data_IF_971191698005
#
_entry.id   IF_971191698005
#
_cell.length_a   1.000
_cell.length_b   1.000
_cell.length_c   1.000
_cell.angle_alpha   90.00
_cell.angle_beta   90.00
_cell.angle_gamma   90.00
#
_symmetry.space_group_name_H-M   'P 1'
#
loop_
_entity.id
_entity.type
_entity.pdbx_description
1 polymer ?
#
# COMPACT_ATOMS: atom_id res chain seq x y z
N UNK A 1 10.32 9.64 -5.86
CA UNK A 1 9.91 9.63 -6.32
C UNK A 1 8.63 9.26 -7.11
N UNK A 2 8.13 8.35 -8.02
CA UNK A 2 7.10 7.86 -8.92
C UNK A 2 7.20 6.60 -8.71
N UNK A 3 6.84 6.08 -8.03
CA UNK A 3 7.04 4.54 -7.64
C UNK A 3 5.52 3.44 -8.33
N UNK A 4 5.87 2.65 -8.88
CA UNK A 4 4.96 1.69 -8.87
C UNK A 4 4.90 0.31 -7.72
N UNK A 5 4.27 -0.43 -7.37
CA UNK A 5 4.89 -1.24 -6.14
C UNK A 5 6.24 -1.68 -6.17
N UNK A 6 6.24 -2.60 -7.02
CA UNK A 6 7.45 -3.12 -7.16
C UNK A 6 8.89 -2.11 -7.37
N UNK A 7 9.18 -0.57 -7.11
CA UNK A 7 9.45 -0.12 -7.23
C UNK A 7 9.66 0.22 -5.59
N UNK A 8 8.63 0.49 -5.17
CA UNK A 8 8.39 1.06 -3.42
C UNK A 8 9.15 -0.30 -2.80
N UNK A 9 8.47 -1.35 -2.81
CA UNK A 9 9.39 -2.52 -2.37
C UNK A 9 10.87 -2.46 -2.70
N UNK A 10 11.37 -2.76 -3.63
CA UNK A 10 12.96 -2.71 -3.96
C UNK A 10 13.38 -1.34 -3.29
N UNK A 11 12.65 -0.36 -3.33
CA UNK A 11 13.33 1.01 -2.60
C UNK A 11 13.34 0.71 -0.93
N UNK A 12 12.23 0.54 -0.23
CA UNK A 12 12.26 -0.54 1.17
C UNK A 12 13.55 -1.20 1.26
N UNK A 13 13.20 -2.63 0.71
CA UNK A 13 14.14 -3.37 0.85
C UNK A 13 15.66 -3.25 0.99
N UNK A 14 16.05 -2.32 -0.44
CA UNK A 14 17.13 -1.64 -0.05
C UNK A 14 17.75 -0.83 1.41
N UNK A 15 16.10 -0.09 2.26
CA UNK A 15 16.62 0.28 3.30
C UNK A 15 16.78 -0.27 4.14
N UNK A 16 16.53 -1.65 4.20
CA UNK A 16 16.39 -2.71 5.23
C UNK A 16 14.63 -2.89 6.19
N UNK A 17 14.35 -2.26 5.47
CA UNK A 17 12.67 -2.23 5.90
C UNK A 17 11.79 -2.83 5.00
N UNK A 18 10.70 -2.95 4.87
CA UNK A 18 9.50 -3.24 4.09
C UNK A 18 8.51 -2.06 3.47
N UNK A 19 7.48 -1.90 2.69
CA UNK A 19 6.81 -0.99 2.10
C UNK A 19 6.05 -1.07 3.87
N UNK A 20 5.42 -0.16 4.12
CA UNK A 20 4.68 -0.02 5.88
C UNK A 20 3.36 -0.42 5.81
N UNK A 21 2.91 -1.43 6.65
CA UNK A 21 2.38 -2.19 7.21
C UNK A 21 1.05 -1.27 7.90
N UNK A 22 -0.10 -1.45 7.88
CA UNK A 22 -1.65 -0.68 8.51
C UNK A 22 -2.04 -1.53 9.45
N UNK A 23 -2.04 -1.79 10.68
CA UNK A 23 -2.58 -2.18 11.61
C UNK A 23 -3.71 -1.81 12.55
N UNK A 24 -4.02 -1.09 11.83
CA UNK A 24 -4.56 -0.02 12.89
C UNK A 24 -4.95 1.72 12.26
N UNK A 25 -6.53 1.94 13.07
CA UNK A 25 -6.89 3.74 12.24
C UNK A 25 -5.85 4.34 12.67
N UNK A 26 -5.32 4.26 13.43
CA UNK A 26 -4.48 5.31 14.02
C UNK A 26 -3.21 5.28 13.24
N UNK A 27 -2.31 4.29 13.10
CA UNK A 27 -1.51 3.93 12.03
C UNK A 27 -1.51 4.64 11.17
N UNK A 28 -2.79 4.21 10.20
CA UNK A 28 -3.22 4.17 8.69
C UNK A 28 -3.21 6.27 8.77
N UNK A 29 -3.51 6.70 9.91
CA UNK A 29 -3.95 8.01 9.74
C UNK A 29 -2.28 9.16 10.25
N UNK A 30 -1.78 8.45 11.15
CA UNK A 30 -0.31 8.55 11.22
C UNK A 30 0.41 8.62 9.67
N UNK A 31 0.51 7.39 9.32
CA UNK A 31 0.68 7.10 7.96
C UNK A 31 0.74 8.21 6.81
N UNK A 32 -0.88 8.61 6.74
CA UNK A 32 -1.80 9.70 6.01
C UNK A 32 -1.22 11.01 5.91
N UNK A 33 -0.86 11.22 7.20
CA UNK A 33 -0.29 12.82 7.48
C UNK A 33 1.02 12.91 7.18
N UNK A 34 1.93 11.69 7.36
CA UNK A 34 3.51 11.88 7.11
C UNK A 34 3.32 12.15 5.23
N UNK A 35 2.66 11.73 4.81
CA UNK A 35 2.70 11.65 3.04
C UNK A 35 1.92 12.72 2.48
N UNK A 36 1.41 14.14 3.87
CA UNK A 36 0.62 15.12 3.37
C UNK A 36 -0.92 14.65 2.30
N UNK A 37 -1.74 13.72 2.87
CA UNK A 37 -2.85 12.86 2.54
C UNK A 37 -2.22 12.67 0.41
N UNK A 38 -1.16 12.77 -0.03
CA UNK A 38 -0.83 12.36 -1.27
C UNK A 38 -1.26 11.03 -1.11
N UNK A 39 -0.89 10.46 -2.74
CA UNK A 39 -0.97 8.47 -2.74
C UNK A 39 0.10 8.20 -2.21
N UNK A 40 0.22 7.21 -2.07
CA UNK A 40 1.25 6.21 -1.73
C UNK A 40 1.15 4.70 -1.21
N UNK A 41 2.05 4.01 -1.57
CA UNK A 41 2.09 2.21 -1.64
C UNK A 41 2.01 1.90 0.19
N UNK A 42 1.32 0.34 0.30
CA UNK A 42 1.16 -0.23 1.75
C UNK A 42 1.73 -1.43 1.42
N UNK A 43 2.68 -2.15 1.96
CA UNK A 43 2.95 -3.80 2.15
C UNK A 43 1.81 -4.38 1.65
N UNK A 44 0.86 -4.00 1.40
CA UNK A 44 -0.23 -5.43 1.29
C UNK A 44 -0.77 -5.74 0.31
N UNK A 45 -0.25 -7.12 -0.13
CA UNK A 45 -0.74 -7.89 -1.20
C UNK A 45 -1.78 -9.16 -1.04
N UNK A 46 -2.62 -9.18 -2.15
CA UNK A 46 -2.82 -10.34 -2.42
C UNK A 46 -2.40 -11.63 -2.60
N UNK A 47 -2.34 -12.97 -1.46
CA UNK A 47 -1.80 -13.64 -2.14
C UNK A 47 -3.26 -15.09 -2.23
N UNK A 48 -3.09 -15.54 -3.21
CA UNK A 48 -4.53 -16.49 -3.57
C UNK A 48 -5.87 -15.70 -3.54
N UNK A 49 -6.71 -15.73 -2.21
CA UNK A 49 -7.79 -15.33 -2.00
C UNK A 49 -7.35 -14.35 -0.62
N UNK A 50 -6.22 -14.14 0.15
CA UNK A 50 -5.61 -13.78 1.30
C UNK A 50 -5.03 -12.46 1.16
N UNK A 51 -5.40 -10.87 1.42
CA UNK A 51 -5.03 -10.11 2.09
C UNK A 51 -3.87 -10.29 3.18
N UNK A 52 -2.57 -10.41 2.83
CA UNK A 52 -1.29 -10.31 3.25
C UNK A 52 -0.18 -9.21 3.94
N UNK A 53 0.10 -8.87 4.79
CA UNK A 53 1.52 -8.26 5.01
C UNK A 53 2.64 -9.06 4.24
N UNK A 54 3.59 -8.23 4.02
CA UNK A 54 5.06 -9.13 3.83
C UNK A 54 5.76 -9.55 5.05
N UNK A 55 5.28 -9.71 5.94
CA UNK A 55 6.01 -10.35 7.44
C UNK A 55 4.83 -11.84 6.86
N UNK A 56 3.68 -12.09 6.12
CA UNK A 56 3.05 -13.14 6.07
C UNK A 56 1.70 -13.48 6.82
N UNK A 57 1.32 -11.77 7.23
CA UNK A 57 0.81 -12.38 8.70
C UNK A 57 -0.64 -11.92 7.85
N UNK A 58 -2.24 -12.32 8.07
CA UNK A 58 -2.98 -11.73 7.36
C UNK A 58 -3.78 -10.20 7.68
N UNK A 59 -4.51 -9.32 6.83
CA UNK A 59 -4.80 -8.41 7.60
C UNK A 59 -6.43 -8.59 8.18
N UNK A 60 -6.10 -7.78 9.60
CA UNK A 60 -7.33 -7.93 10.60
C UNK A 60 -7.77 -6.93 10.30
N UNK A 61 -7.16 -5.45 10.12
CA UNK A 61 -7.54 -4.21 9.78
C UNK A 61 -7.80 -3.96 8.82
N UNK A 62 -8.57 -3.15 8.29
CA UNK A 62 -8.90 -2.75 7.11
C UNK A 62 -9.73 -1.46 6.74
N UNK A 63 -8.99 -0.70 5.42
CA UNK A 63 -9.50 0.88 5.28
C UNK A 63 -9.88 0.74 3.61
N UNK A 64 -10.32 -0.27 3.12
CA UNK A 64 -10.95 -0.25 1.72
C UNK A 64 -11.71 0.99 1.32
N UNK A 65 -11.35 1.57 0.10
CA UNK A 65 -12.73 2.77 0.04
C UNK A 65 -13.87 1.71 -0.56
N UNK A 66 -15.05 2.58 -0.89
CA UNK A 66 -16.31 1.81 -1.08
C UNK A 66 -16.08 1.05 -2.09
N UNK A 67 -16.54 -0.37 -2.41
CA UNK A 67 -16.63 -1.35 -3.38
C UNK A 67 -15.48 -1.60 -3.66
N UNK A 68 -14.33 -1.99 -2.90
CA UNK A 68 -12.70 -1.60 -2.90
C UNK A 68 -12.33 -3.27 -2.09
N UNK A 69 -11.46 -4.30 -2.32
CA UNK A 69 -11.30 -4.43 -3.71
C UNK A 69 -11.53 -5.01 -4.48
N UNK A 70 -11.84 -4.22 -5.75
CA UNK A 70 -12.21 -4.62 -7.07
C UNK A 70 -11.75 -6.04 -8.11
N UNK A 71 -10.81 -5.92 -7.88
CA UNK A 71 -10.04 -6.36 -8.79
C UNK A 71 -9.65 -5.83 -10.25
N UNK A 72 -9.94 -5.03 -9.94
CA UNK A 72 -9.91 -3.45 -11.71
C UNK A 72 -8.63 -3.13 -11.33
N UNK A 73 -7.73 -2.33 -12.01
CA UNK A 73 -7.66 -2.67 -13.61
C UNK A 73 -6.22 -2.99 -13.91
N UNK A 74 -5.93 -3.47 -14.99
CA UNK A 74 -4.64 -3.80 -15.66
C UNK A 74 -4.36 -5.28 -14.85
N UNK A 75 -3.11 -5.60 -15.17
CA UNK A 75 -2.36 -7.24 -14.81
C UNK A 75 -1.88 -6.87 -13.31
N UNK A 76 -1.88 -8.08 -12.63
CA UNK A 76 -1.91 -8.03 -11.41
C UNK A 76 -2.06 -7.29 -9.97
N UNK A 77 -3.60 -7.03 -10.29
CA UNK A 77 -4.10 -6.29 -9.28
C UNK A 77 -4.37 -6.87 -7.97
N UNK A 78 -2.93 -7.21 -7.44
CA UNK A 78 -2.69 -7.80 -6.21
C UNK A 78 -1.78 -6.84 -5.46
N UNK A 79 -1.42 -5.65 -5.81
CA UNK A 79 -1.25 -4.50 -4.60
C UNK A 79 -2.17 -3.51 -4.19
N UNK A 80 -2.01 -2.46 -2.61
CA UNK A 80 -2.59 -2.00 -2.36
C UNK A 80 -2.00 -0.74 -2.53
N UNK A 81 -2.96 0.40 -3.13
CA UNK A 81 -2.34 1.35 -3.09
C UNK A 81 -3.55 2.74 -2.16
N UNK A 82 -2.99 3.87 -1.46
CA UNK A 82 -3.96 4.77 -0.67
C UNK A 82 -3.95 5.89 -1.47
N UNK A 83 -5.24 6.69 -1.30
CA UNK A 83 -5.30 7.76 -2.02
C UNK A 83 -5.77 8.11 -3.20
N UNK A 84 -5.83 6.72 -4.45
CA UNK A 84 -5.71 6.95 -5.52
C UNK A 84 -6.65 7.82 -6.08
N UNK A 85 -7.68 7.75 -5.26
CA UNK A 85 -9.47 8.60 -5.44
C UNK A 85 -9.07 9.73 -4.79
N UNK A 86 -7.78 10.61 -4.04
CA UNK A 86 -8.18 11.66 -3.21
C UNK A 86 -8.87 10.68 -1.68
N UNK A 87 -9.45 9.83 -1.67
CA UNK A 87 -10.13 9.21 -0.82
C UNK A 87 -9.65 9.29 1.19
N UNK A 88 -8.69 10.24 1.23
CA UNK A 88 -8.60 10.29 3.01
C UNK A 88 -7.87 9.33 3.65
N UNK A 89 -7.03 8.56 2.91
CA UNK A 89 -6.07 7.50 3.73
C UNK A 89 -7.05 6.01 3.23
N UNK A 90 -8.38 6.38 2.45
CA UNK A 90 -8.95 4.98 2.30
C UNK A 90 -7.70 4.19 1.07
N UNK A 91 -7.85 2.73 0.94
CA UNK A 91 -7.43 1.76 -0.13
C UNK A 91 -8.18 1.54 -1.25
N UNK A 92 -7.22 1.11 -2.25
CA UNK A 92 -7.69 0.90 -3.25
C UNK A 92 -7.03 -0.29 -3.77
N UNK A 93 -7.32 -1.76 -4.43
CA UNK A 93 -6.28 -2.64 -4.86
C UNK A 93 -6.42 -2.14 -6.20
N UNK A 94 -4.37 -2.70 -6.70
CA UNK A 94 -4.22 -2.01 -7.99
C UNK A 94 -2.86 -2.68 -8.56
N UNK A 95 -2.93 -2.98 -9.85
CA UNK A 95 -2.02 -3.35 -10.78
C UNK A 95 -0.43 -3.44 -10.35
N UNK A 96 0.06 -3.92 -9.79
CA UNK A 96 1.44 -3.85 -9.22
C UNK A 96 2.93 -3.01 -9.64
N UNK A 97 2.48 -3.48 -10.68
CA UNK A 97 3.69 -3.12 -11.84
C UNK A 97 3.12 -1.33 -12.65
N UNK A 98 2.12 -0.89 -12.60
CA UNK A 98 1.55 0.14 -13.14
C UNK A 98 1.72 1.29 -12.09
N UNK A 99 1.57 2.65 -12.96
CA UNK A 99 2.24 3.77 -12.44
C UNK A 99 0.71 4.63 -12.23
N UNK A 100 0.13 4.53 -10.94
CA UNK A 100 -1.32 4.98 -11.61
C UNK A 100 -1.28 6.19 -10.81
N UNK A 101 -0.59 6.93 -9.88
CA UNK A 101 0.09 8.37 -10.04
C UNK A 101 1.64 8.73 -9.45
N UNK A 102 1.61 10.46 -10.03
CA UNK A 102 2.59 11.08 -10.14
C UNK A 102 2.45 12.44 -9.44
N UNK A 103 3.36 12.15 -8.21
CA UNK A 103 3.72 11.47 -7.43
C UNK A 103 2.83 10.71 -6.75
N UNK A 104 3.69 9.11 -6.94
CA UNK A 104 3.36 8.16 -6.04
C UNK A 104 4.39 7.96 -4.53
N UNK A 105 4.31 8.09 -3.62
CA UNK A 105 4.67 8.22 -2.58
C UNK A 105 5.12 6.54 -1.76
N UNK A 106 6.07 6.56 -0.92
CA UNK A 106 6.17 5.52 0.06
C UNK A 106 6.35 5.65 1.62
N UNK A 107 6.08 5.02 2.75
CA UNK A 107 6.56 4.95 3.96
C UNK A 107 7.39 3.41 3.63
N UNK A 108 8.65 3.69 4.59
CA UNK A 108 9.10 2.34 5.24
C UNK A 108 9.29 2.16 6.64
N UNK A 109 9.04 0.80 6.73
CA UNK A 109 8.66 0.05 8.03
C UNK A 109 9.93 -0.63 8.08
N UNK A 110 10.98 -0.06 9.22
CA UNK A 110 12.04 -0.58 9.63
C UNK A 110 11.39 -2.47 10.20
N UNK A 111 12.58 -3.53 9.81
CA UNK A 111 11.91 -4.63 10.65
C UNK A 111 12.30 -4.53 12.04
N UNK A 112 11.67 -5.17 12.59
CA UNK A 112 12.29 -5.08 14.27
C UNK A 112 12.98 -6.36 14.19
N UNK A 113 14.51 -6.30 14.44
CA UNK A 113 15.34 -7.31 14.45
C UNK A 113 14.93 -8.09 15.91
#
# INVERSE_FOLDING_TARGET
>A
GPYNYLGAFTECTARGGFVTSVLSFNENSFINGLVGGSAYWIGLRKVGRTWMWQDGTAASFTNWRPSQPDGCCGPDVTCTIVNYANAGGQWDDAGCTTLWRNPTNIVCKRAVQ
#
